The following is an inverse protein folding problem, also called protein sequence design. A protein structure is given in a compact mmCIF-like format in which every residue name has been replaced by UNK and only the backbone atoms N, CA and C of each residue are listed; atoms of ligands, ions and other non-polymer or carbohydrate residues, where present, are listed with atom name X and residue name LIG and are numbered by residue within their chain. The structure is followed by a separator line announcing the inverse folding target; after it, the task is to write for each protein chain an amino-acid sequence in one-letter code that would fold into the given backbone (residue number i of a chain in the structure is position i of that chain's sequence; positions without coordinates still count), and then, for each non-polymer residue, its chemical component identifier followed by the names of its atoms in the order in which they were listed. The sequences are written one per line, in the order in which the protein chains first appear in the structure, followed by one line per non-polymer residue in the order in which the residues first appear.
data_IF_770996921190
#
_entry.id   IF_770996921190
#
_cell.length_a   1.000
_cell.length_b   1.000
_cell.length_c   1.000
_cell.angle_alpha   90.00
_cell.angle_beta   90.00
_cell.angle_gamma   90.00
#
_symmetry.space_group_name_H-M   'P 1'
#
loop_
_entity.id
_entity.type
_entity.pdbx_description
1 polymer ?
#
# COMPACT_ATOMS: atom_id res chain seq x y z
N UNK A 1 6.56 12.67 7.83
CA UNK A 1 5.77 11.49 7.76
C UNK A 1 5.04 11.68 8.74
N UNK A 2 3.32 12.22 8.21
CA UNK A 2 2.84 12.43 8.99
C UNK A 2 1.87 11.07 9.70
N UNK A 3 1.59 11.27 11.52
CA UNK A 3 0.91 10.24 11.65
C UNK A 3 -0.26 9.92 11.90
N UNK A 4 -1.34 9.13 11.79
CA UNK A 4 -2.69 9.55 11.80
C UNK A 4 -2.88 7.98 12.99
N UNK A 5 -3.46 8.52 13.97
CA UNK A 5 -3.27 8.14 15.65
C UNK A 5 -4.79 7.45 15.81
N UNK A 6 -6.08 8.14 15.09
CA UNK A 6 -7.34 7.41 15.02
C UNK A 6 -7.61 5.65 14.73
N UNK A 7 -7.54 5.03 15.46
CA UNK A 7 -7.45 3.68 15.16
C UNK A 7 -8.87 3.26 14.45
N UNK A 8 -9.60 4.35 15.62
CA UNK A 8 -11.23 4.05 15.53
C UNK A 8 -11.90 4.14 13.77
N UNK A 9 -11.49 5.32 13.91
CA UNK A 9 -11.89 6.27 12.22
C UNK A 9 -11.30 5.04 11.12
N UNK A 10 -10.42 4.35 11.12
CA UNK A 10 -9.61 3.85 9.73
C UNK A 10 -10.14 2.41 10.17
N UNK A 11 -10.36 2.15 11.09
CA UNK A 11 -10.79 0.66 11.39
C UNK A 11 -13.04 0.49 10.58
N UNK A 12 -13.17 1.60 10.89
CA UNK A 12 -15.02 2.14 10.87
C UNK A 12 -14.32 2.20 9.09
N UNK A 13 -13.65 3.02 8.49
CA UNK A 13 -13.70 3.19 6.95
C UNK A 13 -13.12 2.04 6.32
N UNK A 14 -12.60 0.96 6.54
CA UNK A 14 -12.28 -0.26 5.70
C UNK A 14 -12.79 -1.40 6.63
N UNK A 15 -14.44 -1.06 7.41
CA UNK A 15 -15.17 -2.25 7.83
C UNK A 15 -14.46 -3.39 8.34
N UNK A 16 -13.56 -3.41 9.38
CA UNK A 16 -13.21 -3.84 10.44
C UNK A 16 -13.32 -3.44 11.42
N UNK A 17 -12.57 -4.23 12.64
CA UNK A 17 -12.14 -3.85 14.36
C UNK A 17 -10.95 -3.03 14.60
N UNK A 18 -11.09 -1.96 15.31
CA UNK A 18 -9.85 -1.46 15.17
C UNK A 18 -8.75 -2.91 15.93
N UNK A 19 -9.17 -3.21 16.28
CA UNK A 19 -7.84 -4.49 16.74
C UNK A 19 -7.60 -5.61 15.68
N UNK A 20 -8.04 -5.30 14.33
CA UNK A 20 -7.41 -5.88 13.20
C UNK A 20 -6.34 -4.86 12.67
N UNK A 21 -6.13 -3.72 12.73
CA UNK A 21 -4.48 -3.35 12.67
C UNK A 21 -3.96 -3.65 13.91
N UNK A 22 -2.47 -3.46 13.18
CA UNK A 22 -1.35 -3.71 13.83
C UNK A 22 -0.58 -2.42 14.33
N UNK A 23 -0.97 -2.27 16.05
CA UNK A 23 -0.29 -2.05 16.80
C UNK A 23 1.33 -1.66 16.36
N UNK A 24 1.76 -2.47 16.66
CA UNK A 24 3.40 -2.99 16.12
C UNK A 24 4.35 -1.59 15.48
N UNK A 25 3.08 -1.00 14.49
CA UNK A 25 3.63 -0.05 13.48
C UNK A 25 2.40 1.37 13.06
N UNK A 26 3.21 2.62 12.84
CA UNK A 26 1.99 3.13 13.20
C UNK A 26 1.55 3.71 11.80
N UNK A 27 -0.08 3.68 11.54
CA UNK A 27 -0.77 3.84 11.15
C UNK A 27 -0.01 5.40 10.09
N UNK A 28 0.87 6.36 8.96
CA UNK A 28 1.41 6.87 8.91
C UNK A 28 1.45 7.26 7.58
N UNK A 29 1.37 8.44 6.80
CA UNK A 29 1.47 9.18 5.38
C UNK A 29 3.02 9.06 5.17
N UNK A 30 3.00 8.21 3.73
CA UNK A 30 4.32 8.35 3.49
C UNK A 30 4.46 8.71 1.96
N UNK A 31 5.13 9.65 1.29
CA UNK A 31 5.34 10.38 -0.20
C UNK A 31 6.74 9.62 -0.83
N UNK A 32 6.68 9.81 -1.93
CA UNK A 32 7.78 9.64 -2.86
C UNK A 32 7.69 10.80 -3.77
N UNK A 33 6.73 11.61 -3.28
CA UNK A 33 5.82 11.75 -5.20
C UNK A 33 4.32 12.05 -4.64
N UNK A 34 3.81 11.15 -4.13
CA UNK A 34 2.64 11.60 -4.05
C UNK A 34 2.35 10.60 -2.73
N UNK A 35 1.34 11.46 -2.12
CA UNK A 35 1.17 10.93 -0.13
C UNK A 35 -0.03 9.64 -0.46
N UNK A 36 0.40 8.65 0.43
CA UNK A 36 -0.88 7.43 0.56
C UNK A 36 -0.54 7.37 2.40
N UNK A 37 -1.86 7.27 2.93
CA UNK A 37 -1.73 6.88 4.15
C UNK A 37 -1.75 5.16 4.43
N UNK A 38 -0.77 4.81 4.77
CA UNK A 38 0.06 3.71 5.20
C UNK A 38 -0.71 3.07 6.44
N UNK A 39 -1.95 1.72 6.48
CA UNK A 39 -1.95 1.05 7.58
C UNK A 39 -1.62 -0.71 7.43
N UNK A 40 -1.24 -0.59 8.89
CA UNK A 40 -0.87 -2.17 8.89
C UNK A 40 -1.49 -2.99 9.37
N UNK A 41 -2.43 -4.43 8.77
CA UNK A 41 -3.51 -5.14 9.03
C UNK A 41 -2.67 -6.67 9.24
N UNK A 42 -3.08 -6.93 10.37
CA UNK A 42 -2.67 -8.14 11.13
C UNK A 42 -2.65 -9.53 10.61
N UNK A 43 -3.22 -9.73 9.54
CA UNK A 43 -3.04 -11.07 8.44
C UNK A 43 -3.70 -10.85 7.06
N UNK A 44 -3.14 -11.61 6.54
CA UNK A 44 -3.96 -12.01 4.98
C UNK A 44 -5.50 -12.36 4.82
N UNK A 45 -6.13 -12.87 5.85
CA UNK A 45 -7.60 -13.40 6.03
C UNK A 45 -8.20 -11.71 6.50
N UNK A 46 -7.86 -10.80 7.26
CA UNK A 46 -8.28 -9.97 7.73
C UNK A 46 -8.52 -8.82 6.44
N UNK A 47 -6.72 -8.71 5.95
CA UNK A 47 -7.30 -7.52 4.47
C UNK A 47 -8.38 -7.69 3.55
N UNK A 48 -8.41 -9.29 3.04
CA UNK A 48 -8.75 -9.77 2.62
C UNK A 48 -10.68 -9.55 2.76
N UNK A 49 -11.25 -9.01 4.04
CA UNK A 49 -12.64 -9.23 4.39
C UNK A 49 -12.30 -7.73 4.24
N UNK A 50 -11.74 -6.62 4.29
CA UNK A 50 -12.06 -5.04 3.74
C UNK A 50 -12.76 -4.87 3.17
N UNK A 51 -14.03 -3.76 3.46
CA UNK A 51 -15.23 -3.45 3.14
C UNK A 51 -15.39 -2.14 2.73
N UNK A 52 -14.63 -1.50 2.02
CA UNK A 52 -14.57 0.20 1.66
C UNK A 52 -15.93 0.61 2.31
N UNK A 53 -15.50 2.07 3.11
CA UNK A 53 -17.04 3.17 2.94
C UNK A 53 -16.01 4.15 2.36
N UNK A 54 -16.41 4.76 1.03
CA UNK A 54 -15.67 5.62 0.09
C UNK A 54 -15.89 7.16 0.96
N UNK A 55 -17.23 7.02 1.05
CA UNK A 55 -18.09 8.28 1.70
C UNK A 55 -17.10 8.81 2.88
N UNK A 56 -17.15 7.69 4.01
CA UNK A 56 -16.43 8.12 4.80
C UNK A 56 -15.09 8.28 5.48
N UNK A 57 -14.21 7.65 4.00
CA UNK A 57 -12.84 7.88 3.92
C UNK A 57 -13.07 9.38 3.47
N UNK A 58 -13.40 9.61 2.58
CA UNK A 58 -13.26 11.53 2.14
C UNK A 58 -13.62 12.18 3.23
N UNK A 59 -14.69 11.81 4.02
CA UNK A 59 -14.95 12.87 4.84
C UNK A 59 -14.35 12.88 6.46
N UNK A 60 -13.91 11.95 6.54
CA UNK A 60 -12.57 11.36 7.77
C UNK A 60 -11.69 11.99 7.58
N UNK A 61 -11.04 11.75 6.32
CA UNK A 61 -9.49 12.43 5.93
C UNK A 61 -9.47 13.34 5.28
N UNK A 62 -10.09 14.35 5.24
CA UNK A 62 -10.59 15.65 4.46
C UNK A 62 -9.82 16.84 4.31
N UNK A 63 -9.45 17.07 6.26
CA UNK A 63 -8.11 17.61 6.89
C UNK A 63 -6.96 17.04 6.62
N UNK A 64 -7.12 15.65 6.21
CA UNK A 64 -5.19 15.06 6.81
C UNK A 64 -4.41 14.81 5.29
N UNK A 65 -3.30 14.86 5.37
CA UNK A 65 -2.31 14.96 3.95
C UNK A 65 -2.90 14.45 2.96
N UNK A 66 -3.67 13.37 2.89
CA UNK A 66 -4.10 12.37 2.26
C UNK A 66 -5.16 11.71 2.56
N UNK A 67 -6.17 11.55 1.40
CA UNK A 67 -6.86 10.41 2.09
C UNK A 67 -6.98 9.28 1.36
N UNK A 68 -5.96 8.96 0.97
CA UNK A 68 -5.72 7.74 -0.49
C UNK A 68 -5.17 6.66 0.76
N UNK A 69 -5.75 5.52 1.08
CA UNK A 69 -5.04 4.57 1.86
C UNK A 69 -4.36 3.35 0.78
N UNK A 70 -3.34 2.96 1.85
CA UNK A 70 -2.28 1.94 1.37
C UNK A 70 -2.33 0.66 2.56
N UNK A 71 -3.64 0.11 2.51
CA UNK A 71 -3.54 -1.06 3.77
C UNK A 71 -2.72 -2.11 3.09
N UNK A 72 -1.64 -2.83 4.30
CA UNK A 72 -0.85 -3.79 3.71
C UNK A 72 -0.99 -4.67 5.06
N UNK A 73 -0.50 -6.10 4.84
CA UNK A 73 -0.01 -7.18 5.89
C UNK A 73 1.17 -8.09 5.58
N UNK A 74 1.79 -8.79 6.40
CA UNK A 74 3.24 -9.37 5.15
C UNK A 74 2.91 -10.95 5.23
N UNK A 75 1.70 -11.10 5.26
CA UNK A 75 0.88 -12.42 4.87
C UNK A 75 0.67 -12.19 3.52
N UNK A 76 1.14 -13.19 2.81
CA UNK A 76 0.91 -13.20 1.26
C UNK A 76 -0.04 -14.55 0.46
N UNK A 77 -0.59 -14.26 -0.18
CA UNK A 77 -0.96 -15.68 -1.06
C UNK A 77 -0.09 -16.29 -2.00
N UNK A 78 1.30 -15.43 -2.44
CA UNK A 78 2.12 -16.36 -2.96
C UNK A 78 3.40 -15.85 -2.09
N UNK A 79 4.13 -17.12 -1.81
CA UNK A 79 4.94 -17.36 -0.88
C UNK A 79 6.33 -17.03 -1.03
N UNK A 80 6.43 -16.18 -2.51
CA UNK A 80 7.47 -15.50 -2.90
C UNK A 80 7.41 -13.96 -3.17
N UNK A 81 6.08 -13.73 -2.14
CA UNK A 81 6.09 -12.01 -2.09
C UNK A 81 6.20 -11.81 -0.67
N UNK A 82 6.32 -10.55 -0.46
CA UNK A 82 7.10 -9.93 0.69
C UNK A 82 5.91 -9.19 1.67
N UNK A 83 4.71 -8.62 0.83
CA UNK A 83 3.52 -8.31 1.57
C UNK A 83 2.40 -8.29 0.57
N UNK A 84 1.46 -8.34 1.12
CA UNK A 84 0.04 -8.28 0.50
C UNK A 84 -0.64 -6.98 0.88
N UNK A 85 -1.04 -6.47 -0.44
CA UNK A 85 -1.72 -4.90 -0.53
C UNK A 85 -2.91 -4.73 -0.80
N UNK A 86 -3.75 -3.61 -0.47
CA UNK A 86 -4.88 -3.18 -1.09
C UNK A 86 -4.50 -1.59 -1.25
N UNK A 87 -4.88 -0.52 -2.41
CA UNK A 87 -5.20 0.80 -2.68
C UNK A 87 -6.45 1.05 -2.77
N UNK A 88 -6.75 2.06 -1.78
CA UNK A 88 -7.96 2.53 -2.01
C UNK A 88 -7.95 4.44 -2.35
N UNK A 89 -8.33 4.48 -3.37
CA UNK A 89 -8.26 5.85 -4.07
C UNK A 89 -9.39 6.60 -4.06
N UNK A 90 -10.64 6.70 -3.69
CA UNK A 90 -12.37 7.52 -4.55
C UNK A 90 -12.02 8.67 -4.29
N UNK A 91 -10.58 9.55 -4.00
CA UNK A 91 -10.52 11.16 -4.40
C UNK A 91 -9.99 11.00 -5.50
N UNK A 92 -9.85 9.93 -6.37
CA UNK A 92 -9.13 10.04 -7.28
C UNK A 92 -10.16 9.48 -8.67
N UNK A 93 -11.55 9.15 -7.92
CA UNK A 93 -12.58 8.05 -8.72
C UNK A 93 -12.50 6.62 -9.13
N UNK A 94 -11.32 6.36 -8.44
CA UNK A 94 -11.06 4.78 -7.85
C UNK A 94 -11.20 4.53 -6.78
N UNK A 95 -12.12 3.48 -6.75
CA UNK A 95 -12.26 2.90 -5.44
C UNK A 95 -11.42 1.89 -4.84
N UNK A 96 -10.64 1.21 -5.74
CA UNK A 96 -9.61 0.40 -5.68
C UNK A 96 -8.53 0.14 -7.01
N UNK A 97 -7.10 0.23 -6.71
CA UNK A 97 -6.43 0.17 -7.47
C UNK A 97 -5.91 -1.10 -7.89
N UNK A 98 -5.81 -2.07 -8.83
CA UNK A 98 -5.45 -3.48 -8.79
C UNK A 98 -3.55 -3.64 -8.46
N UNK A 99 -3.26 -2.20 -8.73
CA UNK A 99 -1.62 -2.02 -9.23
C UNK A 99 -0.88 -0.74 -9.01
N UNK A 100 -0.47 -0.11 -7.69
CA UNK A 100 -0.15 1.37 -7.93
C UNK A 100 1.28 1.26 -7.34
N UNK A 101 1.82 1.46 -8.74
CA UNK A 101 3.18 2.16 -8.68
C UNK A 101 3.94 2.74 -8.02
N UNK A 102 2.95 4.06 -8.06
CA UNK A 102 2.93 5.29 -6.91
C UNK A 102 3.09 5.06 -5.29
N UNK A 103 2.29 3.88 -5.06
CA UNK A 103 1.78 3.75 -4.02
C UNK A 103 3.37 3.01 -3.13
N UNK A 104 3.93 2.42 -4.37
CA UNK A 104 5.18 1.06 -4.19
C UNK A 104 6.27 1.63 -3.59
N UNK A 105 6.91 2.77 -4.14
CA UNK A 105 7.91 3.50 -3.18
C UNK A 105 7.46 3.82 -2.04
N UNK A 106 6.76 5.10 -1.65
CA UNK A 106 6.10 5.27 -0.56
C UNK A 106 5.91 3.99 0.69
N UNK A 107 5.63 2.36 0.20
CA UNK A 107 5.41 1.54 0.84
C UNK A 107 6.82 0.81 1.00
N UNK A 108 7.69 0.63 -0.17
CA UNK A 108 9.63 0.03 0.30
C UNK A 108 9.87 1.14 1.40
N UNK A 109 9.88 2.78 1.28
CA UNK A 109 10.36 3.65 2.22
C UNK A 109 9.95 3.27 3.67
N UNK A 110 8.64 2.87 3.81
CA UNK A 110 7.90 2.54 5.25
C UNK A 110 8.21 1.19 5.76
N UNK A 111 8.55 0.34 4.95
CA UNK A 111 8.70 -1.08 5.26
C UNK A 111 10.18 -0.75 6.07
N UNK A 112 11.07 -0.52 5.28
CA UNK A 112 12.34 -0.36 5.63
C UNK A 112 12.09 0.58 7.14
N UNK A 113 11.76 2.04 6.95
CA UNK A 113 11.99 2.81 8.30
C UNK A 113 11.63 2.08 9.46
N UNK A 114 10.46 1.17 9.54
CA UNK A 114 9.87 0.66 10.68
C UNK A 114 10.63 -0.82 10.78
N UNK A 115 11.58 -1.30 9.60
CA UNK A 115 11.92 -2.53 9.88
C UNK A 115 11.23 -3.59 9.96
N UNK A 116 10.04 -3.05 9.06
CA UNK A 116 8.76 -4.39 9.18
C UNK A 116 9.61 -5.89 8.79
N UNK A 117 10.39 -5.71 7.78
CA UNK A 117 10.49 -7.19 7.58
C UNK A 117 11.94 -7.98 7.76
N UNK A 118 11.92 -8.12 9.02
CA UNK A 118 13.04 -8.69 9.69
C UNK A 118 14.05 -9.15 9.46
N UNK A 119 13.81 -10.13 7.60
CA UNK A 119 15.20 -10.99 7.38
C UNK A 119 15.33 -10.01 6.20
N UNK A 120 14.90 -9.03 5.60
CA UNK A 120 15.43 -8.11 5.00
C UNK A 120 17.06 -7.28 5.01
N UNK A 121 17.81 -7.36 4.20
CA UNK A 121 18.38 -6.53 3.93
C UNK A 121 18.47 -5.63 3.30
N UNK A 122 19.40 -4.36 2.78
CA UNK A 122 19.58 -3.32 1.79
C UNK A 122 19.71 -3.71 0.74
N UNK A 123 20.02 -5.00 0.08
CA UNK A 123 19.90 -5.26 -1.23
C UNK A 123 18.90 -6.50 -1.67
N UNK A 124 18.07 -6.44 -0.86
CA UNK A 124 16.43 -7.67 -1.02
C UNK A 124 15.85 -6.57 -1.60
N UNK A 125 14.79 -7.69 -2.65
CA UNK A 125 14.12 -6.63 -3.22
C UNK A 125 12.73 -6.71 -2.51
N UNK A 126 11.61 -6.31 -2.38
CA UNK A 126 10.53 -6.51 -1.99
C UNK A 126 9.39 -6.58 -2.66
N UNK A 127 8.85 -7.40 -2.81
CA UNK A 127 7.91 -7.95 -3.73
C UNK A 127 6.21 -7.73 -2.80
N UNK A 128 5.40 -6.94 -3.85
CA UNK A 128 4.34 -6.54 -3.78
C UNK A 128 3.39 -7.60 -4.11
N UNK A 129 2.34 -7.86 -3.60
CA UNK A 129 1.18 -8.77 -4.42
C UNK A 129 -0.12 -7.65 -4.57
N UNK A 130 -0.49 -7.39 -5.06
CA UNK A 130 -1.67 -6.20 -5.01
C UNK A 130 -3.40 -6.61 -6.17
N UNK A 131 -4.24 -6.60 -6.08
CA UNK A 131 -5.82 -6.41 -6.60
C UNK A 131 -6.22 -7.99 -6.91
N UNK A 132 -5.89 -8.92 -5.78
CA UNK A 132 -6.56 -9.95 -5.61
C UNK A 132 -7.95 -10.34 -5.41
N UNK A 133 -8.15 -9.09 -4.51
CA UNK A 133 -9.64 -9.02 -3.87
C UNK A 133 -10.25 -8.70 -5.28
N UNK A 134 -10.27 -8.34 -6.12
CA UNK A 134 -10.88 -7.68 -7.43
C UNK A 134 -10.47 -7.94 -8.82
N UNK A 135 -9.57 -9.56 -8.66
CA UNK A 135 -9.54 -10.36 -9.31
C UNK A 135 -8.53 -9.58 -11.04
N UNK A 136 -7.43 -8.69 -10.42
CA UNK A 136 -7.08 -7.78 -11.29
C UNK A 136 -5.62 -8.53 -10.53
N UNK A 137 -4.82 -9.46 -10.12
CA UNK A 137 -3.22 -9.75 -9.38
C UNK A 137 -2.31 -9.32 -10.04
N UNK A 138 -1.88 -8.03 -9.26
CA UNK A 138 -0.50 -8.13 -10.30
C UNK A 138 0.45 -7.82 -9.14
N UNK A 139 1.83 -7.98 -9.11
CA UNK A 139 3.56 -7.97 -8.40
C UNK A 139 4.23 -6.75 -9.14
N UNK A 140 4.27 -6.03 -8.00
CA UNK A 140 5.01 -4.95 -8.21
C UNK A 140 6.84 -5.34 -7.64
N UNK A 141 7.96 -4.49 -8.12
CA UNK A 141 9.13 -5.19 -6.96
C UNK A 141 9.87 -4.00 -6.76
N UNK A 142 9.94 -3.17 -5.35
CA UNK A 142 10.50 -2.22 -4.93
C UNK A 142 12.13 -2.54 -4.29
N UNK A 143 12.73 -1.64 -5.05
CA UNK A 143 14.17 -1.99 -4.38
C UNK A 143 14.60 -0.32 -3.92
N UNK A 144 15.08 -0.28 -2.54
CA UNK A 144 15.68 0.72 -2.00
C UNK A 144 17.17 0.83 -2.16
N UNK A 145 17.61 2.06 -2.98
CA UNK A 145 19.05 2.56 -3.19
C UNK A 145 19.65 3.15 -1.65
N UNK A 146 20.56 2.76 -1.41
CA UNK A 146 21.10 3.51 -0.27
C UNK A 146 22.40 4.29 -0.39
N UNK A 147 22.46 5.07 -0.02
CA UNK A 147 23.76 6.05 0.79
C UNK A 147 24.14 6.32 2.31
N UNK A 148 24.99 5.91 2.98
CA UNK A 148 25.30 5.61 3.99
C UNK A 148 24.61 5.62 5.08
N UNK A 149 23.83 4.24 5.02
CA UNK A 149 22.74 3.67 5.32
C UNK A 149 20.97 4.55 5.24
N UNK A 150 21.25 5.32 4.06
CA UNK A 150 20.25 6.12 3.97
C UNK A 150 19.34 6.03 2.99
N UNK A 151 18.32 6.08 2.78
CA UNK A 151 17.31 5.22 1.33
C UNK A 151 17.62 6.41 0.66
N UNK A 152 18.13 6.86 -0.34
CA UNK A 152 18.78 7.77 -1.40
C UNK A 152 17.45 8.11 -2.56
N UNK A 153 17.21 6.16 -2.64
CA UNK A 153 16.01 6.32 -3.92
C UNK A 153 15.43 5.51 -3.94
N UNK A 154 14.17 5.61 -4.64
CA UNK A 154 13.49 3.66 -4.36
C UNK A 154 13.28 3.74 -6.23
N UNK A 155 13.29 2.57 -6.16
CA UNK A 155 13.17 1.84 -7.44
C UNK A 155 12.18 0.66 -7.86
N UNK A 156 10.70 0.99 -8.32
CA UNK A 156 9.63 0.21 -8.96
C UNK A 156 9.87 -0.53 -10.35
N UNK A 157 9.18 -1.69 -10.30
CA UNK A 157 9.49 -2.30 -11.58
C UNK A 157 8.12 -3.68 -11.56
N UNK A 158 8.29 -3.80 -12.48
CA UNK A 158 6.69 -4.75 -12.76
C UNK A 158 7.19 -5.63 -14.31
N UNK A 159 6.33 -6.83 -14.42
CA UNK A 159 6.26 -7.35 -15.76
C UNK A 159 5.01 -6.69 -16.08
N UNK A 160 4.95 -6.35 -17.35
CA UNK A 160 3.69 -5.77 -18.33
C UNK A 160 3.52 -6.91 -19.21
N UNK A 161 1.99 -7.21 -19.72
CA UNK A 161 1.87 -7.99 -20.64
C UNK A 161 0.99 -7.30 -21.68
N UNK A 162 1.52 -7.15 -23.04
CA UNK A 162 0.70 -6.51 -24.38
C UNK A 162 -0.65 -6.91 -24.44
N UNK A 163 -1.66 -6.44 -24.45
CA UNK A 163 -3.21 -7.03 -24.48
C UNK A 163 -4.07 -6.66 -26.00
N UNK A 164 -3.77 -5.57 -26.45
CA UNK A 164 -4.14 -4.79 -27.18
C UNK A 164 -3.32 -3.39 -28.04
N UNK A 165 -3.22 -3.71 -29.16
CA UNK A 165 -2.55 -2.20 -29.74
C UNK A 165 -3.61 -1.56 -30.71
N UNK A 166 -3.63 -0.17 -30.89
CA UNK A 166 -4.33 0.02 -32.01
C UNK A 166 -3.65 1.45 -32.36
N UNK A 167 -4.42 2.43 -34.01
CA UNK A 167 -4.26 3.28 -34.06
C UNK A 167 -4.94 4.77 -34.31
N UNK A 168 -4.68 5.95 -33.67
CA UNK A 168 -5.98 6.75 -33.57
C UNK A 168 -5.46 7.70 -34.84
N UNK A 169 -6.57 8.14 -35.78
CA UNK A 169 -6.67 8.55 -36.53
C UNK A 169 -7.33 10.25 -35.86
N UNK A 170 -6.60 11.32 -36.32
CA UNK A 170 -7.07 12.65 -35.84
C UNK A 170 -7.54 13.16 -37.63
#
# INVERSE_FOLDING_TARGET
MDKYDDKESIAKIIGLEPDDILDDYPMQAVSTGFPFLIVPIKSLEIIQKISLNPQLQLETLNDFITPDLLVFTTETIHKDSSIHTRMFAPSAGVLEDPATGSAAGPMGAYLEHWNVLSNHTQSTEIKIEQGFEIKRPSQLIVRNLYTKNEIKSVLVSGKVKKIAEGEFYL
#
